data_IF_044950231847
#
_entry.id   IF_044950231847
#
_cell.length_a   1.000
_cell.length_b   1.000
_cell.length_c   1.000
_cell.angle_alpha   90.00
_cell.angle_beta   90.00
_cell.angle_gamma   90.00
#
_symmetry.space_group_name_H-M   'P 1'
#
loop_
_entity.id
_entity.type
_entity.pdbx_description
1 polymer ?
#
# COMPACT_ATOMS: atom_id res chain seq x y z
N UNK A 1 10.56 -29.11 -14.98
CA UNK A 1 9.60 -27.94 -14.71
C UNK A 1 10.82 -26.92 -14.27
N UNK A 2 10.41 -25.56 -14.94
CA UNK A 2 11.55 -24.77 -13.87
C UNK A 2 10.67 -23.99 -12.81
N UNK A 3 11.75 -23.13 -12.01
CA UNK A 3 11.17 -22.30 -10.65
C UNK A 3 10.21 -21.77 -11.19
N UNK A 4 10.50 -20.83 -12.06
CA UNK A 4 9.63 -20.01 -12.57
C UNK A 4 8.33 -20.91 -13.02
N UNK A 5 7.78 -21.46 -13.86
CA UNK A 5 6.99 -22.65 -14.26
C UNK A 5 6.25 -22.63 -13.00
N UNK A 6 6.93 -23.22 -11.74
CA UNK A 6 5.86 -23.53 -10.46
C UNK A 6 5.76 -22.54 -9.76
N UNK A 7 5.79 -21.41 -9.98
CA UNK A 7 5.40 -19.92 -9.32
C UNK A 7 3.90 -19.14 -9.98
N UNK A 8 4.53 -19.74 -11.03
CA UNK A 8 3.17 -18.96 -12.33
C UNK A 8 1.95 -19.96 -11.54
N UNK A 9 2.32 -21.88 -11.66
CA UNK A 9 1.09 -22.37 -11.16
C UNK A 9 0.73 -22.08 -9.98
N UNK A 10 1.15 -21.41 -8.81
CA UNK A 10 0.59 -21.30 -7.65
C UNK A 10 0.15 -19.79 -7.80
N UNK A 11 0.15 -19.14 -8.89
CA UNK A 11 -1.16 -17.99 -8.55
C UNK A 11 -2.12 -17.60 -8.17
N UNK A 12 -3.11 -18.94 -8.89
CA UNK A 12 -4.35 -18.21 -8.53
C UNK A 12 -4.94 -18.67 -7.47
N UNK A 13 -4.19 -19.95 -6.40
CA UNK A 13 -4.36 -20.38 -5.26
C UNK A 13 -3.74 -19.18 -4.51
N UNK A 14 -2.59 -18.63 -4.76
CA UNK A 14 -2.51 -17.22 -3.50
C UNK A 14 -3.74 -16.47 -3.72
N UNK A 15 -3.56 -16.18 -5.24
CA UNK A 15 -4.71 -15.26 -5.59
C UNK A 15 -5.85 -15.13 -4.60
N UNK A 16 -6.23 -16.31 -4.76
CA UNK A 16 -7.78 -16.58 -3.82
C UNK A 16 -7.46 -16.50 -2.82
N UNK A 17 -6.31 -16.90 -1.58
CA UNK A 17 -6.41 -17.09 -0.25
C UNK A 17 -6.61 -15.39 0.02
N UNK A 18 -5.31 -14.51 -0.92
CA UNK A 18 -5.38 -13.27 -0.56
C UNK A 18 -6.54 -12.55 -0.75
N UNK A 19 -7.53 -12.64 -1.48
CA UNK A 19 -8.69 -12.33 -1.64
C UNK A 19 -9.95 -12.82 -0.59
N UNK A 20 -9.47 -13.98 -0.26
CA UNK A 20 -10.34 -13.96 1.28
C UNK A 20 -9.72 -13.48 2.18
N UNK A 21 -8.45 -13.25 2.47
CA UNK A 21 -7.55 -12.63 4.12
C UNK A 21 -7.88 -11.31 3.86
N UNK A 22 -7.65 -10.47 3.00
CA UNK A 22 -8.10 -9.12 2.92
C UNK A 22 -9.17 -8.63 2.44
N UNK A 23 -10.28 -9.28 2.38
CA UNK A 23 -11.59 -8.76 2.32
C UNK A 23 -12.45 -7.60 3.37
N UNK A 24 -12.34 -8.30 4.30
CA UNK A 24 -12.69 -7.19 5.67
C UNK A 24 -11.98 -5.92 5.56
N UNK A 25 -10.49 -5.94 5.22
CA UNK A 25 -9.70 -4.78 4.97
C UNK A 25 -10.15 -3.98 4.39
N UNK A 26 -10.15 -4.47 2.63
CA UNK A 26 -10.41 -3.56 1.60
C UNK A 26 -11.96 -3.30 1.89
N UNK A 27 -12.83 -3.74 2.33
CA UNK A 27 -13.94 -3.17 2.61
C UNK A 27 -14.10 -1.95 3.52
N UNK A 28 -13.52 -1.87 4.59
CA UNK A 28 -13.24 -0.98 5.16
C UNK A 28 -12.54 0.50 4.65
N UNK A 29 -11.36 -0.04 4.03
CA UNK A 29 -11.29 0.99 2.45
C UNK A 29 -11.85 1.53 2.08
N UNK A 30 -12.90 0.51 1.39
CA UNK A 30 -13.78 0.80 0.32
C UNK A 30 -14.92 2.21 0.47
N UNK A 31 -15.40 1.82 2.21
CA UNK A 31 -16.24 2.68 2.25
C UNK A 31 -15.69 4.28 2.98
N UNK A 32 -14.36 4.35 3.04
CA UNK A 32 -14.03 5.22 3.49
C UNK A 32 -13.76 6.29 2.60
N UNK A 33 -13.50 5.74 1.23
CA UNK A 33 -13.34 6.44 0.21
C UNK A 33 -15.30 6.48 -0.34
N UNK A 34 -16.22 5.90 -0.32
CA UNK A 34 -17.35 6.28 -0.34
C UNK A 34 -17.60 7.21 0.45
N UNK A 35 -17.39 7.61 1.70
CA UNK A 35 -17.84 8.52 2.92
C UNK A 35 -17.14 9.53 2.22
N UNK A 36 -16.18 9.60 1.77
CA UNK A 36 -15.13 10.82 1.30
C UNK A 36 -14.22 11.32 2.24
N UNK A 37 -13.88 9.92 3.25
CA UNK A 37 -12.84 10.67 3.66
C UNK A 37 -11.68 10.43 3.14
N UNK A 38 -11.52 9.91 2.05
CA UNK A 38 -10.39 9.56 1.29
C UNK A 38 -10.85 9.88 -0.27
N UNK A 39 -9.57 11.14 -0.70
CA UNK A 39 -10.50 12.16 -1.85
C UNK A 39 -8.79 12.17 -3.20
N UNK A 40 -8.22 10.99 -2.63
CA UNK A 40 -6.63 11.00 -3.14
C UNK A 40 -6.17 9.47 -2.91
N UNK A 41 -5.64 8.98 -3.99
CA UNK A 41 -4.55 7.65 -3.67
C UNK A 41 -3.18 7.61 -4.23
N UNK A 42 -2.30 7.19 -3.50
CA UNK A 42 -0.50 7.51 -3.64
C UNK A 42 -0.31 5.67 -3.25
N UNK A 43 0.23 5.01 -4.71
CA UNK A 43 0.69 4.18 -4.26
C UNK A 43 2.34 4.15 -4.22
N UNK A 44 2.86 3.43 -3.16
CA UNK A 44 4.31 3.32 -2.91
C UNK A 44 5.01 2.24 -3.65
N UNK A 45 5.90 2.19 -4.75
CA UNK A 45 6.23 0.84 -5.28
C UNK A 45 7.88 1.06 -5.77
N UNK A 46 8.27 0.08 -6.04
CA UNK A 46 9.59 -0.33 -6.36
C UNK A 46 10.10 -1.19 -7.49
N UNK A 47 10.38 -1.34 -8.62
CA UNK A 47 11.28 -2.20 -9.38
C UNK A 47 10.01 -3.63 -10.11
N UNK A 48 10.03 -4.16 -9.71
CA UNK A 48 9.08 -5.11 -10.25
C UNK A 48 7.56 -4.99 -10.06
N UNK A 49 7.73 -4.35 -9.08
CA UNK A 49 6.34 -3.83 -8.12
C UNK A 49 5.58 -2.54 -8.65
N UNK A 50 6.68 -1.46 -8.99
CA UNK A 50 6.18 -0.02 -10.06
C UNK A 50 4.95 -0.72 -11.21
N UNK A 51 5.21 -1.77 -12.20
CA UNK A 51 3.99 -2.17 -12.84
C UNK A 51 2.59 -2.62 -12.29
N UNK A 52 3.00 -3.06 -11.33
CA UNK A 52 1.52 -3.63 -10.11
C UNK A 52 0.78 -2.55 -9.81
N UNK A 53 1.62 -1.44 -9.61
CA UNK A 53 1.12 -0.30 -8.91
C UNK A 53 0.90 1.09 -10.05
N UNK A 54 1.26 0.82 -11.50
CA UNK A 54 0.76 1.70 -12.94
C UNK A 54 -0.46 0.78 -13.13
N UNK A 55 -0.86 -0.60 -12.83
CA UNK A 55 -2.17 -1.37 -13.25
C UNK A 55 -3.31 -0.87 -11.96
N UNK A 56 -3.02 -0.54 -10.90
CA UNK A 56 -3.51 -0.57 -9.93
C UNK A 56 -3.94 0.86 -9.63
N UNK A 57 -3.25 1.78 -10.51
CA UNK A 57 -3.59 3.39 -10.43
C UNK A 57 -4.77 3.21 -11.86
N UNK A 58 -4.40 2.49 -12.80
CA UNK A 58 -5.93 2.80 -13.81
C UNK A 58 -7.06 2.27 -12.80
N UNK A 59 -7.13 0.42 -12.86
CA UNK A 59 -7.87 -0.34 -11.82
C UNK A 59 -8.84 0.60 -10.99
N UNK A 60 -7.93 1.45 -10.00
CA UNK A 60 -8.42 2.07 -9.28
C UNK A 60 -9.29 3.31 -10.32
N UNK A 61 -8.56 4.33 -10.35
CA UNK A 61 -9.20 5.37 -11.18
C UNK A 61 -10.51 4.91 -12.17
N UNK A 62 -10.67 4.01 -13.02
CA UNK A 62 -11.55 3.63 -13.26
C UNK A 62 -13.12 3.10 -12.50
N UNK A 63 -12.56 2.56 -11.53
CA UNK A 63 -13.63 1.51 -10.49
C UNK A 63 -14.12 2.04 -9.32
N UNK A 64 -13.37 3.29 -9.33
CA UNK A 64 -13.35 4.67 -8.09
C UNK A 64 -13.76 6.64 -8.04
N UNK A 65 -13.89 6.54 -9.58
CA UNK A 65 -13.24 7.65 -9.51
C UNK A 65 -12.15 8.62 -8.59
N UNK A 66 -11.77 8.01 -8.12
CA UNK A 66 -10.45 8.62 -7.04
C UNK A 66 -9.23 8.63 -8.16
N UNK A 67 -8.78 9.93 -8.15
CA UNK A 67 -7.42 10.35 -8.57
C UNK A 67 -6.28 9.81 -7.68
N UNK A 68 -5.18 8.90 -8.90
CA UNK A 68 -4.58 8.20 -7.97
C UNK A 68 -3.16 8.86 -8.72
N UNK A 69 -1.83 8.73 -7.83
CA UNK A 69 -0.67 9.30 -8.45
C UNK A 69 0.24 8.04 -8.07
N UNK A 70 1.83 7.92 -8.52
CA UNK A 70 2.46 7.06 -8.44
C UNK A 70 3.77 7.84 -7.23
N UNK A 71 3.96 6.94 -6.44
CA UNK A 71 5.13 8.16 -5.94
C UNK A 71 6.42 7.94 -5.86
N UNK A 72 7.00 9.43 -5.72
CA UNK A 72 8.48 9.76 -5.85
C UNK A 72 9.16 9.46 -5.06
N UNK A 73 10.48 9.05 -4.73
CA UNK A 73 10.56 8.90 -3.49
C UNK A 73 12.06 10.18 -3.02
N UNK A 74 12.21 10.68 -3.95
CA UNK A 74 13.22 11.23 -4.29
C UNK A 74 12.41 13.17 -3.42
N UNK A 75 11.34 12.57 -3.49
CA UNK A 75 10.55 14.04 -3.01
C UNK A 75 10.81 14.17 -1.47
N UNK A 76 10.93 12.52 -0.57
CA UNK A 76 11.06 12.60 0.58
C UNK A 76 12.52 12.41 1.07
N UNK A 77 13.12 11.54 -0.02
CA UNK A 77 14.36 11.38 0.68
C UNK A 77 15.59 12.30 0.13
N UNK A 78 15.74 12.98 -1.45
CA UNK A 78 16.65 13.81 -1.70
C UNK A 78 15.98 15.38 -1.27
N UNK A 79 14.92 15.76 -1.40
CA UNK A 79 14.56 17.30 -0.77
C UNK A 79 13.92 17.24 0.19
N UNK A 80 13.84 16.16 1.11
CA UNK A 80 12.92 16.17 2.08
C UNK A 80 11.39 16.71 2.37
N UNK A 81 10.83 17.37 1.24
CA UNK A 81 9.65 17.90 1.31
C UNK A 81 8.36 17.74 2.03
N UNK A 82 7.92 18.19 2.61
CA UNK A 82 7.13 18.02 3.25
C UNK A 82 5.67 18.00 2.89
N UNK A 83 4.94 17.04 1.78
CA UNK A 83 3.52 17.20 1.37
C UNK A 83 2.41 16.94 2.31
N UNK A 84 1.64 17.93 1.95
CA UNK A 84 0.31 17.90 2.57
C UNK A 84 -0.49 16.94 2.14
N UNK A 85 -0.99 15.82 3.32
CA UNK A 85 -1.69 14.45 3.04
C UNK A 85 -2.95 14.17 3.67
N UNK A 86 -3.45 15.55 3.39
CA UNK A 86 -5.02 15.07 4.00
C UNK A 86 -5.82 14.44 2.91
N UNK A 87 -6.85 13.58 3.81
CA UNK A 87 -7.81 13.00 2.83
C UNK A 87 -7.44 11.72 2.05
N UNK A 88 -5.85 11.58 2.14
CA UNK A 88 -5.39 11.01 0.98
C UNK A 88 -5.22 9.78 1.81
N UNK A 89 -4.97 8.46 0.35
CA UNK A 89 -4.48 7.18 0.81
C UNK A 89 -3.42 7.23 0.50
N UNK A 90 -2.56 6.33 1.07
CA UNK A 90 -0.91 5.39 0.81
C UNK A 90 -1.02 4.07 0.82
N UNK A 91 -0.86 3.23 0.11
CA UNK A 91 -0.72 2.17 -0.20
C UNK A 91 0.84 1.84 -1.08
N UNK A 92 1.74 0.80 0.56
CA UNK A 92 2.58 0.29 0.20
C UNK A 92 2.51 -1.07 -0.98
N UNK A 93 3.17 -1.40 -1.72
CA UNK A 93 3.08 -2.40 -2.62
C UNK A 93 4.54 -2.87 -2.77
N UNK A 94 5.24 -3.77 -2.38
CA UNK A 94 6.57 -4.79 -2.20
C UNK A 94 6.03 -6.34 -2.24
N UNK A 95 7.12 -7.04 -2.78
CA UNK A 95 6.74 -8.00 -3.07
C UNK A 95 7.52 -9.18 -1.69
N UNK A 96 8.23 -8.70 -0.95
CA UNK A 96 9.20 -9.28 0.27
C UNK A 96 8.71 -8.45 1.46
N UNK A 97 7.43 -8.10 0.98
CA UNK A 97 7.53 -6.93 2.94
C UNK A 97 8.02 -6.25 3.72
N UNK A 98 9.60 -6.36 3.46
CA UNK A 98 10.98 -5.93 3.94
C UNK A 98 10.93 -4.24 3.52
N UNK A 99 10.20 -4.08 2.44
CA UNK A 99 10.72 -2.42 1.73
C UNK A 99 10.72 -1.48 2.76
N UNK A 100 12.58 -0.93 2.82
CA UNK A 100 13.04 -0.09 3.73
C UNK A 100 11.89 1.06 3.12
N UNK A 101 11.82 1.17 2.05
CA UNK A 101 11.98 2.67 1.37
C UNK A 101 10.15 2.96 1.21
N UNK A 102 9.55 1.59 1.50
CA UNK A 102 8.04 1.87 1.25
C UNK A 102 7.72 1.99 3.42
N UNK A 103 8.79 1.67 4.01
CA UNK A 103 8.20 2.12 5.15
C UNK A 103 8.73 3.34 5.45
N UNK A 104 9.99 4.32 4.51
CA UNK A 104 9.88 5.87 5.13
C UNK A 104 8.82 7.03 4.05
N UNK A 105 8.35 6.28 3.47
CA UNK A 105 7.03 7.03 2.84
C UNK A 105 6.03 6.51 4.04
N UNK A 106 5.80 5.95 4.59
CA UNK A 106 4.65 5.37 5.53
C UNK A 106 4.92 6.29 6.80
N UNK A 107 6.14 6.11 7.78
CA UNK A 107 6.99 6.54 8.55
C UNK A 107 7.22 8.36 8.42
N UNK A 108 6.71 8.58 7.58
CA UNK A 108 6.50 9.92 7.41
C UNK A 108 5.22 10.70 7.57
N UNK A 109 4.22 9.70 7.68
CA UNK A 109 2.81 9.69 7.30
C UNK A 109 1.86 9.73 8.71
N UNK A 110 2.26 9.18 9.67
CA UNK A 110 2.23 9.30 11.27
C UNK A 110 1.80 10.56 11.72
N UNK A 111 2.46 11.81 10.91
CA UNK A 111 2.62 13.22 11.38
C UNK A 111 1.64 13.67 10.67
N UNK A 112 0.85 13.35 9.52
CA UNK A 112 -0.23 14.05 8.19
C UNK A 112 -1.36 13.43 8.54
N UNK A 113 -2.15 12.70 9.45
CA UNK A 113 -3.47 12.13 9.60
C UNK A 113 -3.98 11.33 8.68
N UNK A 114 -3.22 10.35 8.00
CA UNK A 114 -3.30 9.37 6.86
C UNK A 114 -2.85 8.22 6.76
N UNK A 115 -3.94 7.00 6.20
CA UNK A 115 -3.89 5.97 6.29
C UNK A 115 -3.21 5.38 4.81
N UNK A 116 -2.78 4.26 4.48
CA UNK A 116 -2.13 2.97 5.10
C UNK A 116 -2.87 1.69 5.94
N UNK A 117 -3.28 1.21 4.75
CA UNK A 117 -3.58 -0.67 4.65
C UNK A 117 -1.62 -0.29 4.28
N UNK A 118 -1.60 -2.09 4.35
CA UNK A 118 -0.57 -2.57 3.67
C UNK A 118 -0.58 -3.55 3.02
N UNK A 119 -0.10 -4.31 1.96
CA UNK A 119 -0.35 -5.10 1.66
C UNK A 119 1.10 -5.99 1.06
N UNK A 120 1.33 -7.04 2.03
CA UNK A 120 2.48 -8.07 2.29
C UNK A 120 2.21 -9.52 1.81
N UNK A 121 3.14 -10.16 0.80
CA UNK A 121 3.09 -11.65 -0.05
C UNK A 121 3.71 -12.56 1.40
N UNK A 122 4.41 -11.84 3.20
CA UNK A 122 5.22 -12.97 3.83
C UNK A 122 3.62 -12.31 5.15
N UNK A 123 3.25 -13.69 5.43
CA UNK A 123 2.92 -13.35 6.89
C UNK A 123 3.23 -13.38 8.39
N UNK A 124 4.44 -13.30 8.02
CA UNK A 124 5.70 -12.70 9.31
C UNK A 124 6.36 -11.71 8.92
N UNK A 125 6.17 -10.41 8.91
CA UNK A 125 6.84 -9.38 9.12
C UNK A 125 5.76 -8.55 10.01
N UNK A 126 6.93 -7.63 10.96
CA UNK A 126 6.50 -7.42 12.24
C UNK A 126 6.17 -6.29 12.57
N UNK A 127 4.49 -6.34 12.30
CA UNK A 127 3.52 -5.24 12.74
C UNK A 127 2.27 -5.76 13.59
N UNK A 128 2.34 -6.76 14.49
CA UNK A 128 1.26 -7.01 15.13
C UNK A 128 1.36 -6.41 16.58
N UNK A 129 2.33 -5.48 16.66
CA UNK A 129 2.16 -5.03 18.01
C UNK A 129 2.76 -3.07 18.22
N UNK A 130 1.56 -2.43 17.42
CA UNK A 130 1.56 -1.09 18.44
C UNK A 130 1.67 -1.31 20.08
N UNK A 131 2.34 -0.96 20.58
CA UNK A 131 1.98 -0.99 21.94
C UNK A 131 1.74 0.55 22.08
N UNK A 132 0.88 1.09 23.22
CA UNK A 132 0.91 2.34 22.87
C UNK A 132 1.84 2.95 23.95
N UNK A 133 2.34 4.22 23.95
CA UNK A 133 3.50 4.99 24.88
C UNK A 133 2.39 5.23 25.76
N UNK A 134 2.98 4.82 26.75
CA UNK A 134 2.62 5.66 28.13
C UNK A 134 3.15 6.52 28.23
N UNK A 135 2.24 7.18 29.16
CA UNK A 135 2.95 8.58 29.49
C UNK A 135 3.57 9.36 30.39
N UNK A 136 4.68 10.13 30.49
CA UNK A 136 4.75 11.49 31.81
C UNK A 136 5.34 12.53 30.73
#
# INVERSE_FOLDING_TARGET
MSITMREICQQPEVLERTLRSEKIGVQRVAERVRRGDIRFVILVARGTSDNAALFGRYLLEITTGTPVSLAVPSIHTLYRSRLQLGHTLVVGISQSGEGTEVNVVLESRKRSGAYVPASTNHGQSTRGKTRPREGS
#
